data_IF_510938141476
#
_entry.id   IF_510938141476
#
_cell.length_a   1.000
_cell.length_b   1.000
_cell.length_c   1.000
_cell.angle_alpha   90.00
_cell.angle_beta   90.00
_cell.angle_gamma   90.00
#
_symmetry.space_group_name_H-M   'P 1'
#
loop_
_entity.id
_entity.type
_entity.pdbx_description
1 polymer ?
#
# COMPACT_ATOMS: atom_id res chain seq x y z
N UNK A 1 -0.53 -9.39 6.67
CA UNK A 1 -0.71 -9.47 5.11
C UNK A 1 -0.64 -10.35 4.22
N UNK A 2 -0.96 -11.70 5.06
CA UNK A 2 -1.53 -12.49 4.09
C UNK A 2 -1.41 -13.35 2.66
N UNK A 3 -2.20 -13.35 1.90
CA UNK A 3 -1.96 -13.56 0.44
C UNK A 3 -1.29 -12.44 -0.28
N UNK A 4 -0.82 -11.44 0.49
CA UNK A 4 -0.28 -10.09 0.10
C UNK A 4 1.17 -10.12 -0.01
N UNK A 5 1.72 -11.49 0.68
CA UNK A 5 3.24 -11.32 1.24
C UNK A 5 3.96 -11.49 0.32
N UNK A 6 3.14 -12.23 -0.75
CA UNK A 6 3.52 -13.21 -2.07
C UNK A 6 4.19 -11.78 -3.49
N UNK A 7 3.71 -10.68 -2.78
CA UNK A 7 3.76 -9.19 -3.66
C UNK A 7 4.79 -8.50 -3.43
N UNK A 8 6.23 -8.67 -4.15
CA UNK A 8 7.14 -7.98 -3.53
C UNK A 8 8.10 -7.34 -4.72
N UNK A 9 8.84 -6.65 -4.64
CA UNK A 9 9.97 -5.93 -5.82
C UNK A 9 10.70 -6.86 -6.53
N UNK A 10 11.02 -7.97 -6.05
CA UNK A 10 11.91 -8.78 -6.38
C UNK A 10 10.87 -9.91 -7.61
N UNK A 11 9.47 -10.37 -7.61
CA UNK A 11 9.08 -10.82 -8.17
C UNK A 11 7.74 -10.26 -9.13
N UNK A 12 8.02 -8.22 -8.97
CA UNK A 12 7.20 -7.27 -10.04
C UNK A 12 8.45 -7.37 -11.38
N UNK A 13 7.62 -7.30 -12.71
CA UNK A 13 8.71 -6.84 -13.80
C UNK A 13 8.52 -5.71 -13.90
N UNK A 14 9.91 -5.12 -13.83
CA UNK A 14 9.96 -2.99 -13.64
C UNK A 14 9.11 -2.96 -14.68
N UNK A 15 9.23 -3.05 -15.80
CA UNK A 15 8.08 -2.32 -17.27
C UNK A 15 6.82 -3.08 -16.87
N UNK A 16 6.07 -4.20 -16.00
CA UNK A 16 4.91 -4.21 -15.94
C UNK A 16 4.43 -5.73 -16.87
N UNK A 17 3.81 -5.75 -17.45
CA UNK A 17 3.09 -7.27 -18.14
C UNK A 17 2.73 -6.85 -19.67
N UNK A 18 2.28 -5.69 -19.78
CA UNK A 18 1.82 -5.09 -21.33
C UNK A 18 2.66 -5.10 -22.24
N UNK A 19 1.85 -5.77 -23.27
CA UNK A 19 2.87 -5.39 -25.03
C UNK A 19 2.97 -4.20 -25.50
N UNK A 20 2.06 -3.28 -24.85
CA UNK A 20 2.37 -1.73 -25.16
C UNK A 20 3.37 -0.75 -24.86
N UNK A 21 4.50 -0.98 -25.59
CA UNK A 21 5.93 -0.25 -25.12
C UNK A 21 5.59 1.35 -24.31
N UNK A 22 4.88 2.13 -24.45
CA UNK A 22 3.86 3.27 -24.04
C UNK A 22 3.44 2.85 -22.26
N UNK A 23 2.66 1.84 -22.33
CA UNK A 23 1.90 1.50 -21.34
C UNK A 23 3.54 1.01 -19.94
N UNK A 24 4.52 0.02 -20.86
CA UNK A 24 5.70 -0.53 -20.28
C UNK A 24 6.22 0.93 -19.45
N UNK A 25 6.78 1.90 -20.35
CA UNK A 25 7.08 3.21 -19.96
C UNK A 25 6.52 4.09 -18.88
N UNK A 26 5.15 3.56 -18.56
CA UNK A 26 4.39 4.33 -18.10
C UNK A 26 4.52 3.75 -16.83
N UNK A 27 4.47 1.83 -16.77
CA UNK A 27 4.48 1.65 -15.54
C UNK A 27 5.75 1.41 -15.02
N UNK A 28 6.87 1.25 -15.58
CA UNK A 28 8.11 2.02 -15.25
C UNK A 28 8.86 2.95 -14.09
N UNK A 29 8.32 4.24 -14.87
CA UNK A 29 7.97 5.32 -13.71
C UNK A 29 7.52 4.99 -12.65
N UNK A 30 6.45 4.63 -12.83
CA UNK A 30 6.00 4.03 -11.21
C UNK A 30 6.24 3.05 -10.23
N UNK A 31 6.95 1.59 -11.38
CA UNK A 31 7.81 0.89 -10.21
C UNK A 31 8.84 1.85 -9.51
N UNK A 32 9.78 2.74 -10.09
CA UNK A 32 10.60 3.33 -9.40
C UNK A 32 10.69 4.21 -8.69
N UNK A 33 9.29 5.21 -8.82
CA UNK A 33 8.69 5.86 -7.74
C UNK A 33 8.44 5.27 -6.51
N UNK A 34 7.83 4.02 -7.04
CA UNK A 34 7.08 3.42 -5.67
C UNK A 34 8.42 2.53 -4.93
N UNK A 35 10.18 2.47 -5.36
CA UNK A 35 10.89 1.99 -5.15
C UNK A 35 11.46 3.09 -3.94
N UNK A 36 11.57 4.03 -5.06
CA UNK A 36 11.86 5.22 -4.27
C UNK A 36 11.43 5.62 -3.00
N UNK A 37 9.70 5.52 -2.86
CA UNK A 37 9.01 5.71 -1.93
C UNK A 37 9.42 4.85 -0.89
N UNK A 38 9.45 3.83 -0.90
CA UNK A 38 9.70 2.00 -0.09
C UNK A 38 10.83 2.52 0.67
N UNK A 39 12.16 3.10 -0.06
CA UNK A 39 13.27 3.06 0.34
C UNK A 39 13.43 4.43 1.30
N UNK A 40 12.22 5.42 1.27
CA UNK A 40 12.02 6.65 2.24
C UNK A 40 10.98 6.77 2.15
N UNK A 41 10.12 5.78 3.45
CA UNK A 41 8.41 6.06 3.53
C UNK A 41 8.24 7.74 3.68
N UNK A 42 7.82 8.72 2.78
CA UNK A 42 7.86 9.94 3.24
C UNK A 42 6.81 10.58 2.43
N UNK A 43 6.17 11.64 3.03
CA UNK A 43 4.97 12.26 2.28
C UNK A 43 3.78 11.20 1.72
N UNK A 44 3.34 11.59 0.83
CA UNK A 44 2.15 10.76 -0.14
C UNK A 44 3.01 10.43 -1.70
N UNK A 45 2.61 9.05 -2.11
CA UNK A 45 2.13 8.58 -3.16
C UNK A 45 0.93 7.95 -3.41
N UNK A 46 0.70 8.57 -4.65
CA UNK A 46 -0.73 8.31 -5.01
C UNK A 46 -0.65 7.52 -6.44
N UNK A 47 -1.17 6.36 -6.45
CA UNK A 47 -0.94 5.56 -7.82
C UNK A 47 -2.20 5.57 -8.48
N UNK A 48 -2.18 6.13 -9.54
CA UNK A 48 -3.33 6.55 -10.36
C UNK A 48 -3.65 5.65 -11.95
N UNK A 49 -4.45 4.71 -12.36
CA UNK A 49 -4.74 4.28 -13.44
C UNK A 49 -6.09 2.95 -13.76
N UNK A 50 -5.93 2.19 -14.76
CA UNK A 50 -6.97 1.55 -14.79
C UNK A 50 -6.92 0.35 -14.50
N UNK A 51 -7.96 -0.55 -14.08
CA UNK A 51 -8.23 -1.54 -13.81
C UNK A 51 -6.88 -2.92 -14.37
N UNK A 52 -6.29 -4.01 -13.60
CA UNK A 52 -5.23 -4.67 -13.78
C UNK A 52 -3.72 -3.94 -14.28
N UNK A 53 -3.71 -2.71 -13.87
CA UNK A 53 -2.60 -1.98 -14.49
C UNK A 53 -1.35 -2.28 -13.13
N UNK A 54 -1.60 -3.15 -12.27
CA UNK A 54 -0.58 -3.58 -11.28
C UNK A 54 -0.27 -2.36 -9.84
N UNK A 55 -1.51 -1.58 -9.62
CA UNK A 55 -1.42 -0.47 -8.90
C UNK A 55 -1.31 -1.44 -7.50
N UNK A 56 -2.44 -2.32 -7.00
CA UNK A 56 -1.93 -3.48 -5.58
C UNK A 56 -1.01 -3.98 -5.71
N UNK A 57 -0.77 -4.61 -6.53
CA UNK A 57 1.00 -5.51 -6.37
C UNK A 57 1.81 -4.67 -6.13
N UNK A 58 1.64 -3.10 -6.72
CA UNK A 58 2.84 -1.63 -5.95
C UNK A 58 3.02 -1.58 -5.05
N UNK A 59 1.65 -1.33 -4.41
CA UNK A 59 1.21 -1.12 -2.73
C UNK A 59 1.33 -2.24 -2.09
N UNK A 60 1.21 -3.44 -2.33
CA UNK A 60 2.09 -4.40 -1.57
C UNK A 60 3.09 -5.07 -1.78
N UNK A 61 4.01 -4.51 -2.64
CA UNK A 61 5.10 -4.66 -2.90
C UNK A 61 5.95 -3.45 -2.16
N UNK A 62 5.44 -2.46 -1.94
CA UNK A 62 6.06 -0.82 -0.75
C UNK A 62 5.41 -1.50 0.63
N UNK A 63 4.56 -2.00 0.71
CA UNK A 63 3.98 -2.84 2.12
C UNK A 63 5.30 -3.46 2.90
N UNK A 64 5.33 -4.54 1.57
CA UNK A 64 6.33 -5.19 2.18
C UNK A 64 7.72 -5.11 2.69
N UNK A 65 8.58 -4.35 1.59
CA UNK A 65 9.67 -3.31 1.56
C UNK A 65 9.56 -2.42 3.04
N UNK A 66 9.02 -1.83 2.77
CA UNK A 66 8.65 -1.11 3.87
C UNK A 66 8.91 -1.85 5.88
N UNK A 67 8.12 -2.79 5.46
CA UNK A 67 7.99 -4.28 7.03
C UNK A 67 9.70 -5.02 7.01
N UNK A 68 9.89 -4.98 6.03
CA UNK A 68 11.39 -5.76 5.88
C UNK A 68 12.69 -5.06 6.10
N UNK A 69 12.76 -3.65 6.03
CA UNK A 69 13.03 -2.06 6.72
C UNK A 69 13.02 -2.20 7.96
N UNK A 70 11.98 -2.46 8.75
CA UNK A 70 11.11 -2.10 10.25
C UNK A 70 10.09 -1.11 10.35
N UNK A 71 10.16 -0.44 9.23
CA UNK A 71 9.24 0.38 9.02
C UNK A 71 7.74 -0.20 8.92
N UNK A 72 6.92 0.30 10.13
CA UNK A 72 5.50 -0.29 10.11
C UNK A 72 4.20 0.24 9.31
N UNK A 73 3.98 -0.57 8.33
CA UNK A 73 2.87 -0.21 7.89
C UNK A 73 1.64 -1.36 7.48
N UNK A 74 0.19 -1.17 7.24
CA UNK A 74 -1.01 -1.59 7.04
C UNK A 74 -1.18 -1.59 5.78
N UNK A 75 -1.85 -2.55 5.20
CA UNK A 75 -2.61 -2.49 4.33
C UNK A 75 -4.34 -2.87 4.66
N UNK A 76 -5.03 -1.92 3.72
CA UNK A 76 -6.20 -1.78 4.35
C UNK A 76 -6.96 -1.07 3.34
N UNK A 77 -8.67 -1.45 3.04
CA UNK A 77 -9.37 -1.05 2.22
C UNK A 77 -9.57 0.21 2.79
N UNK A 78 -10.36 1.25 1.85
CA UNK A 78 -11.12 2.38 2.30
C UNK A 78 -12.39 2.14 2.98
N UNK A 79 -13.17 0.79 2.73
CA UNK A 79 -13.94 1.22 3.91
C UNK A 79 -13.63 -0.10 4.91
N UNK A 80 -13.16 -1.26 5.08
CA UNK A 80 -12.47 -1.31 6.11
C UNK A 80 -12.37 -0.81 6.83
N UNK A 81 -11.65 0.48 6.38
CA UNK A 81 -11.07 1.05 7.10
C UNK A 81 -11.71 2.24 7.72
N UNK A 82 -12.68 2.99 7.16
CA UNK A 82 -14.22 3.54 7.46
C UNK A 82 -14.86 2.73 8.48
N UNK A 83 -15.20 1.50 8.02
CA UNK A 83 -15.60 0.69 8.97
C UNK A 83 -15.46 0.18 10.62
N UNK A 84 -13.82 0.31 10.55
CA UNK A 84 -12.98 0.14 11.71
C UNK A 84 -13.39 1.32 12.40
N UNK A 85 -12.79 2.37 11.77
CA UNK A 85 -13.17 3.87 12.36
C UNK A 85 -14.63 4.35 13.04
N UNK A 86 -15.66 4.01 12.16
CA UNK A 86 -17.30 4.07 12.56
C UNK A 86 -17.44 2.72 14.21
N UNK A 87 -16.69 1.62 14.22
CA UNK A 87 -16.76 0.47 14.89
C UNK A 87 -16.36 1.32 16.56
N UNK A 88 -15.22 2.22 15.98
CA UNK A 88 -14.69 2.59 17.19
C UNK A 88 -15.46 3.65 18.00
N UNK A 89 -15.81 4.84 16.96
CA UNK A 89 -16.82 5.80 17.88
C UNK A 89 -18.14 5.43 17.75
N UNK A 90 -18.86 4.07 17.71
CA UNK A 90 -19.89 3.55 18.75
C UNK A 90 -20.27 3.78 20.07
N UNK A 91 -20.99 4.58 20.58
CA UNK A 91 -21.10 4.95 22.34
C UNK A 91 -21.43 3.21 22.68
N UNK A 92 -21.72 2.53 22.42
CA UNK A 92 -21.49 1.18 22.75
C UNK A 92 -20.59 0.29 23.29
N UNK A 93 -19.32 0.45 22.63
CA UNK A 93 -18.42 -0.26 22.18
C UNK A 93 -17.43 -0.19 23.53
N UNK A 94 -17.06 -1.94 23.78
CA UNK A 94 -16.48 -2.19 24.52
C UNK A 94 -14.66 -1.65 24.32
N UNK A 95 -14.66 -1.20 22.86
CA UNK A 95 -12.89 -1.45 22.49
C UNK A 95 -12.08 0.03 22.96
N UNK A 96 -11.09 -0.78 23.82
CA UNK A 96 -10.08 0.53 24.04
C UNK A 96 -9.63 1.27 22.85
N UNK A 97 -9.82 2.59 22.77
CA UNK A 97 -10.05 3.20 21.46
C UNK A 97 -8.70 4.00 21.17
N UNK A 98 -7.56 3.56 21.70
CA UNK A 98 -6.39 4.10 21.40
C UNK A 98 -5.52 4.28 20.23
N UNK A 99 -5.16 2.52 20.16
CA UNK A 99 -3.67 1.85 19.52
C UNK A 99 -4.13 2.13 18.02
N UNK A 100 -4.79 1.26 17.34
CA UNK A 100 -4.91 1.64 15.77
C UNK A 100 -5.36 2.98 15.27
N UNK A 101 -6.25 3.65 15.92
CA UNK A 101 -6.38 4.99 16.04
C UNK A 101 -4.99 6.01 15.91
N UNK A 102 -4.02 5.55 16.79
CA UNK A 102 -3.09 6.36 17.07
C UNK A 102 -2.19 5.83 16.24
N UNK A 103 -2.07 4.64 15.95
CA UNK A 103 -1.09 4.34 14.50
C UNK A 103 -1.63 4.89 13.43
N UNK A 104 -2.69 4.78 13.07
CA UNK A 104 -3.10 5.67 11.58
C UNK A 104 -2.90 6.70 11.64
N UNK A 105 -3.68 8.27 13.15
CA UNK A 105 -3.14 9.22 13.42
C UNK A 105 -1.59 9.59 13.23
N UNK A 106 -0.49 9.22 13.47
CA UNK A 106 0.77 9.21 13.55
C UNK A 106 1.52 8.77 12.48
N UNK A 107 0.82 8.59 11.28
CA UNK A 107 1.67 7.97 10.35
C UNK A 107 2.07 9.15 9.25
#
# INVERSE_FOLDING_TARGET
MGSLTRFTFDNLSPQGRSGNPINQEQFARAYEAAKTFASQPKGWLILVGPDGCGKTHLTAAIANECLSHGYPAFFISTPDLLDHLRSAFSPNSEIVYDEFFNQVRNA
#
